data_IF_676079307964
#
_entry.id   IF_676079307964
#
_cell.length_a   1.000
_cell.length_b   1.000
_cell.length_c   1.000
_cell.angle_alpha   90.00
_cell.angle_beta   90.00
_cell.angle_gamma   90.00
#
_symmetry.space_group_name_H-M   'P 1'
#
loop_
_entity.id
_entity.type
_entity.pdbx_description
1 polymer ?
#
# COMPACT_ATOMS: atom_id res chain seq x y z
N UNK A 1 -6.50 -3.09 18.64
CA UNK A 1 -5.41 -2.88 18.13
C UNK A 1 -5.23 -1.03 17.64
N UNK A 2 -4.23 -0.48 17.48
CA UNK A 2 -3.93 0.85 17.58
C UNK A 2 -2.79 0.46 15.59
N UNK A 3 -3.50 1.60 15.35
CA UNK A 3 -2.42 2.10 13.94
C UNK A 3 -2.31 3.41 14.36
N UNK A 4 -0.99 4.47 14.57
CA UNK A 4 -1.10 5.46 14.93
C UNK A 4 -2.39 6.05 16.18
N UNK A 5 -3.47 6.88 15.84
CA UNK A 5 -4.14 7.20 16.55
C UNK A 5 -5.72 6.57 16.23
N UNK A 6 -5.56 6.19 15.61
CA UNK A 6 -6.71 5.40 14.90
C UNK A 6 -6.70 3.56 15.70
N UNK A 7 -7.51 3.23 16.37
CA UNK A 7 -7.77 2.31 17.36
C UNK A 7 -9.01 1.23 16.46
N UNK A 8 -8.73 0.24 15.89
CA UNK A 8 -10.12 -1.02 15.30
C UNK A 8 -9.63 -2.11 16.19
N UNK A 9 -11.24 -2.41 17.07
CA UNK A 9 -11.72 -3.29 17.63
C UNK A 9 -11.20 -4.99 17.12
N UNK A 10 -10.38 -5.58 17.40
CA UNK A 10 -10.03 -7.10 17.05
C UNK A 10 -9.65 -8.18 18.19
N UNK A 11 -11.07 -8.50 18.22
CA UNK A 11 -11.28 -9.80 19.46
C UNK A 11 -10.47 -10.77 18.49
N UNK A 12 -10.09 -11.76 19.15
CA UNK A 12 -9.21 -13.07 18.71
C UNK A 12 -8.09 -12.72 17.97
N UNK A 13 -7.90 -11.55 18.04
CA UNK A 13 -6.49 -11.37 17.30
C UNK A 13 -5.17 -11.55 17.87
N UNK A 14 -5.70 -11.45 19.54
CA UNK A 14 -4.23 -11.77 20.48
C UNK A 14 -4.26 -13.66 20.23
N UNK A 15 -3.55 -14.41 20.17
CA UNK A 15 -3.42 -15.72 20.69
C UNK A 15 -2.59 -16.25 22.66
N UNK A 16 -3.53 -16.89 22.69
CA UNK A 16 -2.78 -17.27 24.37
C UNK A 16 -1.34 -17.44 24.43
N UNK A 17 -0.51 -17.62 23.61
CA UNK A 17 0.94 -17.49 23.71
C UNK A 17 1.12 -15.87 23.42
N UNK A 18 0.95 -14.95 22.81
CA UNK A 18 0.87 -13.29 23.41
C UNK A 18 1.26 -13.03 21.84
N UNK A 19 1.23 -14.04 20.69
CA UNK A 19 1.35 -13.43 19.29
C UNK A 19 -0.06 -13.18 18.37
N UNK A 20 0.54 -12.74 17.52
CA UNK A 20 -0.83 -12.06 16.79
C UNK A 20 -1.18 -12.76 15.60
N UNK A 21 -2.52 -13.11 15.72
CA UNK A 21 -2.95 -13.66 14.38
C UNK A 21 -3.32 -12.83 13.30
N UNK A 22 -1.87 -13.11 12.32
CA UNK A 22 -1.66 -12.37 10.85
C UNK A 22 -3.72 -11.85 10.30
N UNK A 23 -4.68 -13.28 10.03
CA UNK A 23 -5.37 -13.17 9.31
C UNK A 23 -6.30 -12.35 9.79
N UNK A 24 -6.61 -12.34 11.31
CA UNK A 24 -7.67 -11.74 11.56
C UNK A 24 -7.03 -10.34 11.88
N UNK A 25 -5.55 -9.94 11.85
CA UNK A 25 -5.37 -8.62 11.92
C UNK A 25 -5.47 -8.02 10.54
N UNK A 26 -4.83 -8.85 9.49
CA UNK A 26 -5.20 -8.20 8.27
C UNK A 26 -6.52 -7.62 7.65
N UNK A 27 -7.68 -8.73 8.08
CA UNK A 27 -9.30 -8.46 7.96
C UNK A 27 -9.34 -7.18 8.17
N UNK A 28 -9.22 -6.96 9.37
CA UNK A 28 -9.98 -5.84 10.69
C UNK A 28 -9.02 -4.57 10.19
N UNK A 29 -7.89 -4.64 9.78
CA UNK A 29 -7.17 -3.41 9.06
C UNK A 29 -7.51 -3.35 7.71
N UNK A 30 -8.61 -4.23 6.84
CA UNK A 30 -8.32 -3.92 5.69
C UNK A 30 -6.92 -3.94 5.02
N UNK A 31 -5.74 -4.65 5.61
CA UNK A 31 -4.64 -5.69 4.75
C UNK A 31 -4.91 -6.52 4.09
N UNK A 32 -4.27 -5.94 2.02
CA UNK A 32 -4.39 -7.28 1.46
C UNK A 32 -3.64 -8.40 2.49
N UNK A 33 -3.53 -9.65 2.32
CA UNK A 33 -3.07 -11.01 3.02
C UNK A 33 -2.94 -11.40 1.84
N UNK A 34 -2.54 -12.14 1.09
CA UNK A 34 -1.91 -13.09 -0.25
C UNK A 34 -1.30 -14.58 0.82
N UNK A 35 -1.31 -15.82 0.02
CA UNK A 35 -0.75 -16.38 0.61
C UNK A 35 -0.37 -17.35 -1.14
N UNK A 36 0.70 -17.88 -1.44
CA UNK A 36 1.11 -18.67 -2.09
C UNK A 36 1.55 -19.69 -1.95
N UNK A 37 0.43 -20.93 -1.79
CA UNK A 37 0.92 -21.99 -1.48
C UNK A 37 2.04 -23.58 -1.78
N UNK A 38 2.06 -22.85 -3.33
CA UNK A 38 3.23 -23.82 -3.48
C UNK A 38 4.26 -23.16 -3.02
N UNK A 39 4.87 -21.91 -3.08
CA UNK A 39 6.28 -21.07 -2.47
C UNK A 39 6.29 -21.23 -0.84
N UNK A 40 4.99 -21.01 -0.11
CA UNK A 40 4.89 -20.50 0.83
C UNK A 40 5.19 -19.76 1.23
N UNK A 41 4.96 -18.70 0.79
CA UNK A 41 5.10 -17.45 0.43
C UNK A 41 4.08 -16.51 1.01
N UNK A 42 4.13 -15.21 1.61
CA UNK A 42 2.87 -14.81 2.37
C UNK A 42 3.48 -13.19 1.58
N UNK A 43 2.70 -12.90 1.29
CA UNK A 43 2.37 -11.08 1.20
C UNK A 43 1.38 -10.38 1.57
N UNK A 44 2.15 -9.18 2.29
CA UNK A 44 1.03 -8.40 3.27
C UNK A 44 1.21 -7.18 2.64
N UNK A 45 -0.13 -6.21 2.54
CA UNK A 45 -0.17 -5.17 1.54
C UNK A 45 -0.20 -4.04 2.93
N UNK A 46 -0.05 -2.86 2.61
CA UNK A 46 -0.13 -1.82 3.49
C UNK A 46 -2.12 -2.08 4.48
N UNK A 47 -2.22 -1.65 5.03
CA UNK A 47 -3.75 -1.16 6.23
C UNK A 47 -4.06 -0.30 5.31
N UNK A 48 -5.96 -0.53 5.13
CA UNK A 48 -6.32 0.51 3.97
C UNK A 48 -7.99 0.25 5.34
N UNK A 49 -7.71 0.33 6.51
CA UNK A 49 -8.92 0.90 7.85
C UNK A 49 -9.42 1.90 7.11
N UNK A 50 -9.33 3.24 7.11
CA UNK A 50 -9.63 4.11 6.47
C UNK A 50 -10.06 4.47 5.25
N UNK A 51 -10.31 3.37 4.27
CA UNK A 51 -10.80 3.17 2.95
C UNK A 51 -9.29 3.84 1.67
N UNK A 52 -8.17 3.74 2.23
CA UNK A 52 -7.52 4.05 1.47
C UNK A 52 -5.76 4.03 2.25
N UNK A 53 -5.15 3.02 1.25
CA UNK A 53 -3.93 2.61 0.83
C UNK A 53 -2.92 3.64 1.37
N UNK A 54 -2.79 4.93 0.86
CA UNK A 54 -2.22 5.82 1.08
C UNK A 54 -2.62 6.87 1.93
N UNK A 55 -1.80 7.10 2.96
CA UNK A 55 -2.74 8.48 3.92
C UNK A 55 -2.49 9.65 3.52
N UNK A 56 -2.05 10.20 2.96
CA UNK A 56 -2.19 11.49 1.92
C UNK A 56 -2.34 11.36 0.89
N UNK A 57 -3.34 12.35 -0.05
CA UNK A 57 -3.11 12.81 -1.60
C UNK A 57 -2.17 13.04 -1.93
N UNK A 58 -1.38 13.31 -1.09
CA UNK A 58 -0.35 14.34 -1.77
C UNK A 58 1.23 13.62 -2.59
N UNK A 59 1.17 13.62 -3.88
CA UNK A 59 2.44 13.44 -4.30
C UNK A 59 3.28 14.15 -4.19
N UNK A 60 4.46 13.23 -4.08
CA UNK A 60 5.89 14.04 -4.53
C UNK A 60 6.20 14.60 -5.92
N UNK A 61 7.34 15.66 -5.82
CA UNK A 61 7.01 16.45 -7.36
C UNK A 61 8.26 15.56 -7.81
N UNK A 62 8.92 14.31 -8.29
CA UNK A 62 9.72 13.76 -8.80
C UNK A 62 10.41 14.30 -10.25
N UNK A 63 11.17 14.02 -10.70
CA UNK A 63 12.18 14.94 -11.37
C UNK A 63 11.62 13.63 -12.89
N UNK A 64 11.64 13.43 -13.84
CA UNK A 64 11.21 11.97 -14.75
C UNK A 64 12.32 12.30 -16.27
N UNK A 65 12.42 11.38 -16.62
CA UNK A 65 12.81 11.19 -18.12
C UNK A 65 11.66 11.04 -19.27
N UNK A 66 11.31 11.86 -20.44
CA UNK A 66 10.29 11.62 -21.02
C UNK A 66 11.35 10.92 -22.05
N UNK A 67 10.38 10.58 -23.14
CA UNK A 67 10.76 9.51 -24.56
C UNK A 67 11.96 9.87 -24.98
N UNK A 68 12.03 11.06 -25.08
CA UNK A 68 13.27 11.76 -25.92
C UNK A 68 14.76 12.45 -25.21
N UNK A 69 14.45 11.50 -24.21
CA UNK A 69 16.07 12.17 -22.66
C UNK A 69 15.78 13.23 -22.24
N UNK A 70 14.66 13.89 -22.39
CA UNK A 70 14.62 15.21 -21.48
C UNK A 70 13.71 15.11 -19.88
N UNK A 71 14.59 15.73 -18.72
CA UNK A 71 14.03 15.64 -17.70
C UNK A 71 13.05 16.73 -17.68
N UNK A 72 12.12 16.70 -16.78
CA UNK A 72 10.82 16.89 -16.74
C UNK A 72 10.16 16.81 -15.16
N UNK A 73 9.27 17.80 -14.69
CA UNK A 73 8.99 17.47 -13.50
C UNK A 73 7.11 16.98 -13.11
N UNK A 74 7.16 16.40 -12.26
CA UNK A 74 5.48 15.55 -12.16
C UNK A 74 4.61 16.90 -12.74
N UNK A 75 4.70 17.73 -11.77
CA UNK A 75 3.94 18.99 -11.53
C UNK A 75 3.97 20.02 -12.58
N UNK A 76 5.19 19.94 -13.56
CA UNK A 76 4.74 20.68 -15.31
C UNK A 76 3.47 19.64 -15.66
N UNK A 77 3.11 18.75 -15.36
CA UNK A 77 2.20 18.33 -16.23
C UNK A 77 0.67 18.68 -16.17
N UNK A 78 0.49 19.14 -14.99
CA UNK A 78 -0.86 19.79 -14.53
C UNK A 78 -1.38 20.64 -15.54
N UNK A 79 -3.14 20.25 -15.48
CA UNK A 79 -3.67 20.95 -15.88
C UNK A 79 -3.83 20.01 -17.74
N UNK A 80 -3.30 19.00 -17.81
CA UNK A 80 -2.71 18.34 -18.85
C UNK A 80 -3.67 17.06 -18.93
N UNK A 81 -4.02 16.57 -20.38
CA UNK A 81 -4.30 15.00 -19.89
C UNK A 81 -3.29 14.22 -20.55
N UNK A 82 -2.31 13.21 -20.10
CA UNK A 82 -1.20 12.54 -19.70
C UNK A 82 -1.38 11.16 -19.73
N UNK A 83 -0.62 10.64 -20.58
CA UNK A 83 -0.55 9.01 -20.07
C UNK A 83 0.57 8.57 -19.69
N UNK A 84 1.06 7.97 -18.56
CA UNK A 84 2.09 7.67 -17.78
C UNK A 84 1.97 5.67 -18.31
N UNK A 85 3.07 5.87 -18.76
CA UNK A 85 3.19 4.38 -19.14
C UNK A 85 4.40 3.81 -18.09
N UNK A 86 3.83 2.52 -17.12
CA UNK A 86 5.00 1.75 -16.07
C UNK A 86 5.26 0.62 -16.50
N UNK A 87 6.36 -0.22 -16.63
CA UNK A 87 6.55 -1.08 -17.09
C UNK A 87 7.35 -1.93 -15.97
N UNK A 88 7.62 -3.11 -15.82
CA UNK A 88 8.92 -3.28 -15.20
C UNK A 88 8.77 -5.31 -15.67
N UNK A 89 9.97 -5.72 -16.20
CA UNK A 89 9.90 -6.96 -16.60
C UNK A 89 9.84 -7.79 -15.53
N UNK A 90 9.99 -7.59 -14.16
CA UNK A 90 9.86 -8.47 -12.89
C UNK A 90 8.96 -7.64 -11.87
#
# INVERSE_FOLDING_TARGET
MCRGEICVPAPGALRDNGTVDINVMANRLGMPLVHDDNTGVWALGPATATGRALSTAAAADPEFIDRNGHPFRLSSLRGRKVLLVAWSSY
#
